data_IF_445525705117
#
_entry.id   IF_445525705117
#
_cell.length_a   1.000
_cell.length_b   1.000
_cell.length_c   1.000
_cell.angle_alpha   90.00
_cell.angle_beta   90.00
_cell.angle_gamma   90.00
#
_symmetry.space_group_name_H-M   'P 1'
#
loop_
_entity.id
_entity.type
_entity.pdbx_description
1 polymer ?
#
# COMPACT_ATOMS: atom_id res chain seq x y z
N UNK A 1 65.42 -29.65 20.25
CA UNK A 1 66.65 -28.65 21.47
C UNK A 1 66.02 -27.88 22.70
N UNK A 2 66.04 -28.51 23.84
CA UNK A 2 65.58 -27.73 25.01
C UNK A 2 63.79 -27.34 25.44
N UNK A 3 63.68 -27.53 25.77
CA UNK A 3 63.18 -27.41 26.91
C UNK A 3 62.86 -26.80 28.28
N UNK A 4 61.33 -26.55 28.43
CA UNK A 4 61.05 -26.25 29.56
C UNK A 4 61.77 -25.47 30.45
N UNK A 5 61.42 -25.07 31.97
CA UNK A 5 60.09 -25.38 32.65
C UNK A 5 59.62 -24.37 33.31
N UNK A 6 57.93 -24.06 34.29
CA UNK A 6 57.65 -23.54 35.29
C UNK A 6 58.11 -22.20 35.91
N UNK A 7 57.49 -22.11 37.23
CA UNK A 7 56.62 -22.54 38.12
C UNK A 7 55.98 -21.21 38.53
N UNK A 8 54.46 -21.45 39.36
CA UNK A 8 54.60 -21.94 40.64
C UNK A 8 54.70 -20.14 42.25
N UNK A 9 53.93 -20.12 42.54
CA UNK A 9 52.91 -20.42 43.77
C UNK A 9 52.64 -19.33 44.07
N UNK A 10 51.43 -19.58 44.65
CA UNK A 10 50.65 -19.55 46.20
C UNK A 10 50.09 -18.34 47.43
N UNK A 11 49.29 -18.58 47.85
CA UNK A 11 49.42 -17.63 49.31
C UNK A 11 47.75 -17.03 49.59
N UNK A 12 47.40 -17.89 50.30
CA UNK A 12 46.03 -17.47 51.12
C UNK A 12 46.45 -17.02 52.00
N UNK A 13 45.34 -16.36 52.91
CA UNK A 13 44.13 -15.98 53.24
C UNK A 13 44.30 -14.36 54.94
N UNK A 14 43.41 -14.50 55.39
CA UNK A 14 41.73 -14.71 55.83
C UNK A 14 41.24 -13.35 56.27
N UNK A 15 39.98 -12.79 56.78
CA UNK A 15 39.05 -12.60 57.97
C UNK A 15 38.16 -11.49 57.32
N UNK A 16 37.11 -11.95 57.99
CA UNK A 16 36.00 -12.20 59.10
C UNK A 16 34.24 -11.57 58.45
N UNK A 17 33.64 -12.69 58.86
CA UNK A 17 32.32 -12.70 59.21
C UNK A 17 31.53 -11.71 60.21
N UNK A 18 30.56 -11.14 60.32
CA UNK A 18 29.43 -12.43 60.94
C UNK A 18 28.25 -12.52 60.75
N UNK A 19 27.09 -13.37 60.25
CA UNK A 19 26.00 -13.73 60.95
C UNK A 19 24.27 -12.97 60.91
N UNK A 20 23.24 -13.11 60.86
CA UNK A 20 22.37 -14.35 61.21
C UNK A 20 21.39 -14.38 60.22
N UNK A 21 20.38 -15.31 60.15
CA UNK A 21 20.41 -16.68 60.38
C UNK A 21 19.40 -17.34 60.25
N UNK A 22 19.28 -18.65 60.12
CA UNK A 22 18.14 -19.84 60.28
C UNK A 22 17.31 -19.85 59.65
N UNK A 23 16.66 -21.03 59.42
CA UNK A 23 16.36 -22.37 59.35
C UNK A 23 15.56 -23.28 58.86
N UNK A 24 16.52 -24.57 57.58
CA UNK A 24 16.27 -25.77 57.94
C UNK A 24 14.52 -26.76 58.14
N UNK A 25 14.69 -28.03 56.93
CA UNK A 25 14.50 -29.16 57.78
C UNK A 25 14.75 -29.91 56.04
N UNK A 26 15.48 -30.75 55.60
CA UNK A 26 15.84 -31.85 56.09
C UNK A 26 15.05 -33.30 55.56
N UNK A 27 15.00 -34.34 54.79
CA UNK A 27 15.74 -35.91 54.72
C UNK A 27 15.77 -36.44 53.93
N UNK A 28 16.77 -36.87 53.82
CA UNK A 28 17.01 -38.70 53.24
C UNK A 28 16.06 -39.58 53.27
N UNK A 29 15.71 -40.27 52.01
CA UNK A 29 15.93 -41.93 52.62
C UNK A 29 16.04 -43.03 51.13
N UNK A 30 17.10 -43.27 51.25
CA UNK A 30 17.69 -44.12 50.27
C UNK A 30 16.44 -45.87 50.46
N UNK A 31 16.19 -45.95 49.28
CA UNK A 31 15.86 -46.99 49.10
C UNK A 31 16.30 -48.28 48.06
N UNK A 32 17.59 -49.09 48.12
CA UNK A 32 17.52 -50.27 47.33
C UNK A 32 16.81 -50.10 45.75
N UNK A 33 17.80 -50.39 44.86
CA UNK A 33 17.65 -50.63 43.34
C UNK A 33 17.75 -52.14 43.30
N UNK A 34 16.37 -52.57 42.99
CA UNK A 34 15.85 -53.63 42.32
C UNK A 34 15.86 -53.84 41.34
N UNK A 35 16.39 -54.27 40.51
CA UNK A 35 17.09 -54.23 39.26
C UNK A 35 15.43 -54.70 38.59
N UNK A 36 15.17 -54.12 37.30
CA UNK A 36 13.73 -55.09 37.04
C UNK A 36 14.92 -55.61 35.65
N UNK A 37 14.16 -56.36 35.54
CA UNK A 37 14.99 -57.11 33.94
C UNK A 37 14.34 -57.01 32.70
N UNK A 38 16.05 -57.02 32.18
CA UNK A 38 15.98 -56.08 30.83
C UNK A 38 14.92 -56.79 29.84
N UNK A 39 13.89 -55.69 29.85
CA UNK A 39 12.69 -55.87 28.53
C UNK A 39 13.98 -56.79 27.24
N UNK A 40 12.78 -57.84 26.31
CA UNK A 40 13.83 -58.64 25.83
C UNK A 40 13.31 -57.47 24.73
N UNK A 41 15.20 -57.81 23.74
CA UNK A 41 14.56 -57.02 22.51
C UNK A 41 13.53 -57.19 21.83
N UNK A 42 12.89 -56.43 21.45
CA UNK A 42 11.72 -56.28 20.86
C UNK A 42 11.75 -57.31 19.55
N UNK A 43 11.29 -58.24 19.14
CA UNK A 43 11.44 -59.20 18.21
C UNK A 43 10.24 -58.35 17.00
N UNK A 44 10.88 -57.52 16.33
CA UNK A 44 10.08 -57.28 15.28
C UNK A 44 9.02 -58.08 14.34
N UNK A 45 8.22 -57.55 13.77
CA UNK A 45 7.03 -58.18 13.70
C UNK A 45 7.10 -58.93 12.73
N UNK A 46 6.65 -60.31 13.15
CA UNK A 46 7.32 -62.00 12.10
C UNK A 46 6.75 -61.92 10.77
N UNK A 47 5.67 -61.36 10.36
CA UNK A 47 5.10 -61.08 8.77
C UNK A 47 5.99 -60.34 8.29
N UNK A 48 6.96 -59.30 8.23
CA UNK A 48 8.25 -58.75 7.37
C UNK A 48 9.47 -59.59 7.38
N UNK A 49 9.56 -60.03 8.62
CA UNK A 49 11.14 -61.22 8.12
C UNK A 49 10.54 -62.03 7.50
N UNK A 50 9.59 -62.99 7.14
CA UNK A 50 8.91 -63.67 6.65
C UNK A 50 8.70 -63.36 5.39
N UNK A 51 8.64 -61.72 4.70
CA UNK A 51 8.82 -61.43 3.60
C UNK A 51 10.29 -61.42 2.74
N UNK A 52 10.95 -61.08 3.70
CA UNK A 52 12.22 -60.92 3.57
C UNK A 52 12.72 -59.32 3.52
N UNK A 53 11.79 -58.61 4.03
CA UNK A 53 11.81 -57.17 4.26
C UNK A 53 12.89 -56.51 5.11
N UNK A 54 13.64 -55.64 4.89
CA UNK A 54 14.72 -55.00 5.62
C UNK A 54 13.85 -54.88 6.88
N UNK A 55 14.07 -54.35 8.27
CA UNK A 55 13.72 -53.56 9.14
C UNK A 55 13.54 -52.13 8.79
N UNK A 56 12.84 -51.88 8.62
CA UNK A 56 12.16 -50.20 8.15
C UNK A 56 12.18 -49.62 9.93
N UNK A 57 13.28 -48.89 10.04
CA UNK A 57 13.02 -48.14 11.49
C UNK A 57 12.01 -47.13 11.07
N UNK A 58 10.70 -47.19 11.57
CA UNK A 58 9.92 -46.40 12.20
C UNK A 58 11.27 -44.98 13.08
N UNK A 59 10.92 -43.78 12.19
CA UNK A 59 11.59 -42.80 13.25
C UNK A 59 10.42 -42.74 14.56
N UNK A 60 11.54 -42.07 15.70
CA UNK A 60 10.67 -42.27 17.01
C UNK A 60 9.18 -41.85 17.08
N UNK A 61 8.39 -41.72 18.08
CA UNK A 61 7.23 -41.28 18.31
C UNK A 61 7.27 -39.76 18.11
N UNK A 62 7.43 -38.30 18.86
CA UNK A 62 8.41 -37.58 18.69
C UNK A 62 8.60 -36.75 17.21
N UNK A 63 9.63 -37.32 16.72
CA UNK A 63 9.40 -37.51 14.81
C UNK A 63 8.78 -37.81 13.91
N UNK A 64 7.95 -38.70 14.41
CA UNK A 64 6.49 -38.67 13.46
C UNK A 64 5.58 -37.89 13.92
N UNK A 65 5.23 -37.27 14.76
CA UNK A 65 4.51 -36.25 15.60
C UNK A 65 4.98 -34.84 14.56
N UNK A 66 6.47 -34.65 14.73
CA UNK A 66 6.91 -33.41 14.17
C UNK A 66 6.85 -33.70 12.59
N UNK A 67 7.35 -34.20 11.96
CA UNK A 67 6.41 -35.02 10.29
C UNK A 67 5.49 -34.47 10.38
N UNK A 68 4.45 -35.04 10.78
CA UNK A 68 2.98 -35.35 10.78
C UNK A 68 2.62 -33.45 10.53
N UNK A 69 3.13 -32.95 11.76
CA UNK A 69 2.66 -31.53 11.82
C UNK A 69 3.20 -30.78 10.71
N UNK A 70 4.76 -31.13 10.18
CA UNK A 70 5.13 -29.92 9.95
C UNK A 70 5.07 -30.24 8.03
N UNK A 71 4.47 -31.74 7.67
CA UNK A 71 4.23 -32.44 6.59
C UNK A 71 2.83 -31.94 6.33
N UNK A 72 1.74 -31.88 7.15
CA UNK A 72 0.48 -31.12 6.86
C UNK A 72 0.34 -29.93 6.86
N UNK A 73 1.48 -28.84 7.43
CA UNK A 73 1.25 -27.56 6.86
C UNK A 73 1.96 -27.07 6.26
N UNK A 74 3.20 -27.96 5.48
CA UNK A 74 3.73 -27.75 4.30
C UNK A 74 2.76 -27.62 3.33
N UNK A 75 2.08 -29.07 3.16
CA UNK A 75 1.32 -29.51 2.29
C UNK A 75 -0.35 -28.65 2.29
N UNK A 76 -0.63 -27.80 3.28
CA UNK A 76 -1.57 -27.12 3.18
C UNK A 76 -1.13 -25.85 2.11
N UNK A 77 0.06 -25.06 2.81
CA UNK A 77 0.37 -23.80 1.78
C UNK A 77 1.05 -24.47 0.63
N UNK A 78 1.29 -25.57 0.28
CA UNK A 78 1.78 -26.14 -1.30
C UNK A 78 0.42 -25.81 -2.19
N UNK A 79 -0.69 -26.94 -1.53
CA UNK A 79 -2.27 -26.69 -2.02
C UNK A 79 -2.86 -25.73 -2.29
N UNK A 80 -2.75 -24.21 -0.92
CA UNK A 80 -3.03 -23.07 -1.18
C UNK A 80 -2.75 -22.10 -2.50
N UNK A 81 -1.92 -22.71 -2.79
CA UNK A 81 -0.26 -22.11 -3.47
C UNK A 81 -0.55 -22.16 -5.51
N UNK A 82 -0.89 -23.92 -5.52
CA UNK A 82 -1.56 -24.46 -6.14
C UNK A 82 -2.88 -24.04 -6.61
N UNK A 83 -4.15 -24.17 -5.81
CA UNK A 83 -5.54 -23.68 -6.05
C UNK A 83 -5.12 -21.71 -6.47
N UNK A 84 -4.32 -21.05 -5.61
CA UNK A 84 -4.31 -19.49 -6.14
C UNK A 84 -3.92 -19.62 -7.47
N UNK A 85 -3.05 -20.48 -8.15
CA UNK A 85 -2.61 -20.40 -9.29
C UNK A 85 -3.80 -21.08 -10.41
N UNK A 86 -4.01 -21.98 -9.89
CA UNK A 86 -5.27 -22.50 -11.11
C UNK A 86 -6.41 -21.36 -10.91
N UNK A 87 -6.67 -20.90 -9.72
CA UNK A 87 -7.99 -20.10 -10.00
C UNK A 87 -7.41 -18.44 -10.96
N UNK A 88 -6.43 -18.46 -10.38
CA UNK A 88 -5.78 -17.24 -11.57
C UNK A 88 -5.91 -17.40 -12.79
N UNK A 89 -5.19 -18.76 -12.93
CA UNK A 89 -5.54 -19.07 -14.90
C UNK A 89 -6.72 -19.10 -15.48
N UNK A 90 -7.47 -19.78 -14.48
CA UNK A 90 -9.76 -19.70 -14.78
C UNK A 90 -9.79 -17.69 -15.20
N UNK A 91 -9.11 -17.36 -14.44
CA UNK A 91 -9.42 -15.50 -14.91
C UNK A 91 -8.96 -15.04 -15.92
N UNK A 92 -7.31 -15.23 -15.91
CA UNK A 92 -6.93 -14.86 -17.06
C UNK A 92 -7.21 -15.47 -18.59
N UNK A 93 -7.90 -17.06 -18.35
CA UNK A 93 -7.97 -17.27 -19.37
C UNK A 93 -9.43 -17.18 -20.31
N UNK A 94 -10.19 -16.72 -19.26
CA UNK A 94 -11.57 -15.62 -19.16
C UNK A 94 -11.35 -14.68 -20.72
N UNK A 95 -10.37 -13.76 -19.84
CA UNK A 95 -9.99 -12.73 -20.19
C UNK A 95 -9.45 -12.71 -21.72
N UNK A 96 -8.30 -13.54 -21.87
CA UNK A 96 -7.28 -14.06 -23.20
C UNK A 96 -7.53 -13.89 -24.56
N UNK A 97 -8.83 -13.79 -24.68
CA UNK A 97 -9.57 -13.59 -26.47
C UNK A 97 -9.39 -12.20 -26.08
N UNK A 98 -9.18 -10.61 -25.66
CA UNK A 98 -9.04 -9.42 -26.00
C UNK A 98 -7.67 -9.04 -26.65
N UNK A 99 -6.55 -9.47 -26.23
CA UNK A 99 -5.55 -9.23 -27.02
C UNK A 99 -5.73 -9.73 -28.62
N UNK A 100 -6.75 -10.62 -28.98
CA UNK A 100 -6.51 -11.18 -30.32
C UNK A 100 -7.63 -10.15 -31.33
N UNK A 101 -8.45 -9.51 -30.33
CA UNK A 101 -9.54 -8.37 -31.13
C UNK A 101 -8.38 -7.53 -32.12
N UNK A 102 -8.20 -7.21 -33.37
CA UNK A 102 -8.01 -6.44 -34.00
C UNK A 102 -8.11 -4.89 -34.06
N UNK A 103 -7.24 -4.27 -33.52
CA UNK A 103 -7.35 -2.54 -32.96
C UNK A 103 -7.03 -1.26 -34.08
N UNK A 104 -7.68 -0.12 -34.50
CA UNK A 104 -6.96 0.46 -35.68
C UNK A 104 -5.87 0.77 -35.35
N UNK A 105 -4.85 0.95 -36.08
CA UNK A 105 -3.51 1.54 -35.99
C UNK A 105 -3.14 2.96 -35.33
N UNK A 106 -4.16 3.63 -35.53
CA UNK A 106 -4.42 5.18 -35.14
C UNK A 106 -5.37 5.28 -33.55
N UNK A 107 -5.65 3.75 -33.55
CA UNK A 107 -6.23 4.40 -32.02
C UNK A 107 -5.61 3.84 -31.26
N UNK A 108 -5.63 4.41 -29.97
CA UNK A 108 -4.92 4.43 -28.76
C UNK A 108 -5.61 3.04 -28.16
N UNK A 109 -4.81 2.33 -27.10
CA UNK A 109 -5.60 0.92 -26.70
C UNK A 109 -6.41 1.61 -25.38
N UNK A 110 -7.20 0.54 -24.81
CA UNK A 110 -7.92 0.94 -23.46
C UNK A 110 -6.65 0.96 -22.70
N UNK A 111 -7.27 1.57 -21.66
CA UNK A 111 -5.82 2.10 -20.41
C UNK A 111 -6.82 1.89 -19.22
N UNK A 112 -6.85 1.50 -18.05
CA UNK A 112 -6.87 1.55 -16.65
C UNK A 112 -6.52 2.13 -15.93
N UNK A 113 -7.12 2.82 -14.78
CA UNK A 113 -6.02 3.48 -13.94
C UNK A 113 -6.03 2.59 -12.23
N UNK A 114 -5.37 2.68 -11.73
CA UNK A 114 -4.81 1.50 -10.59
C UNK A 114 -4.84 2.53 -9.07
N UNK A 115 -5.80 2.99 -8.43
CA UNK A 115 -5.47 3.83 -7.32
C UNK A 115 -4.95 2.83 -5.86
N UNK A 116 -3.62 2.88 -5.46
CA UNK A 116 -2.94 2.00 -4.33
C UNK A 116 -2.59 2.87 -3.59
N UNK A 117 -3.04 2.62 -2.14
CA UNK A 117 -2.23 3.82 -1.05
C UNK A 117 -1.72 2.67 0.06
N UNK A 118 -0.93 2.76 1.20
CA UNK A 118 -0.34 1.85 2.17
C UNK A 118 -1.80 1.86 2.77
N UNK A 119 -1.54 0.42 3.43
CA UNK A 119 -2.78 0.05 4.40
C UNK A 119 -2.20 0.45 5.75
N UNK A 120 -3.67 0.98 6.41
CA UNK A 120 -3.36 1.64 8.34
C UNK A 120 -2.49 0.83 8.43
N UNK A 121 -1.01 1.22 9.12
CA UNK A 121 -0.40 1.18 10.18
C UNK A 121 0.75 0.26 9.29
N UNK A 122 1.39 0.24 8.03
CA UNK A 122 2.21 -0.70 7.79
C UNK A 122 2.60 0.13 5.81
N UNK A 123 3.61 -0.16 5.21
CA UNK A 123 3.84 0.56 4.33
C UNK A 123 3.21 0.09 2.33
N UNK A 124 3.75 0.89 1.94
CA UNK A 124 3.09 0.59 0.19
C UNK A 124 3.67 -0.77 -0.59
N UNK A 125 4.61 -1.52 0.25
CA UNK A 125 5.25 -2.50 -0.38
C UNK A 125 3.81 -3.56 -0.22
N UNK A 126 3.21 -3.57 0.87
CA UNK A 126 1.93 -4.64 1.03
C UNK A 126 1.34 -4.55 -0.28
N UNK A 127 0.58 -3.64 -0.44
CA UNK A 127 -0.27 -2.51 -1.28
C UNK A 127 0.11 -3.13 -2.88
N UNK A 128 1.82 -3.10 -2.83
CA UNK A 128 2.21 -3.80 -4.24
C UNK A 128 2.31 -5.28 -4.99
N UNK A 129 2.55 -5.41 -3.92
CA UNK A 129 2.71 -6.80 -3.48
C UNK A 129 1.44 -7.45 -3.83
N UNK A 130 0.18 -6.81 -3.12
CA UNK A 130 -1.14 -7.21 -3.41
C UNK A 130 -1.33 -7.34 -5.17
N UNK A 131 -1.41 -6.03 -5.68
CA UNK A 131 -1.47 -5.74 -6.95
C UNK A 131 -0.61 -6.54 -7.95
N UNK A 132 0.59 -6.93 -7.85
CA UNK A 132 1.58 -8.06 -8.11
C UNK A 132 1.17 -9.10 -8.55
N UNK A 133 0.42 -9.83 -7.34
CA UNK A 133 0.02 -11.27 -7.20
C UNK A 133 -1.20 -11.16 -7.83
N UNK A 134 -2.54 -10.12 -7.85
CA UNK A 134 -3.93 -10.46 -7.49
C UNK A 134 -3.96 -10.00 -9.05
N UNK A 135 -4.00 -8.62 -9.18
CA UNK A 135 -4.63 -7.74 -10.48
C UNK A 135 -3.82 -7.95 -11.64
N UNK A 136 -2.02 -7.69 -11.27
CA UNK A 136 -1.17 -7.57 -12.95
C UNK A 136 -1.37 -8.89 -13.24
N UNK A 137 -1.42 -9.76 -13.32
CA UNK A 137 -2.04 -11.09 -14.28
C UNK A 137 -2.96 -11.53 -15.06
N UNK A 138 -3.87 -11.16 -14.39
CA UNK A 138 -5.54 -10.65 -14.93
C UNK A 138 -5.35 -9.14 -16.02
N UNK A 139 -4.56 -8.32 -15.78
CA UNK A 139 -4.56 -6.85 -16.85
C UNK A 139 -3.47 -7.94 -17.72
N UNK A 140 -2.26 -8.44 -17.53
CA UNK A 140 -1.32 -8.77 -18.85
C UNK A 140 -2.27 -9.82 -19.34
N UNK A 141 -2.88 -10.54 -19.14
CA UNK A 141 -3.33 -11.68 -19.95
C UNK A 141 -4.29 -10.98 -20.72
N UNK A 142 -5.22 -9.83 -20.73
CA UNK A 142 -5.69 -8.99 -21.37
C UNK A 142 -4.99 -8.10 -22.37
N UNK A 143 -3.19 -8.21 -22.62
CA UNK A 143 -2.95 -6.79 -22.69
C UNK A 143 -3.51 -5.20 -22.81
N UNK A 144 -4.16 -5.32 -21.43
CA UNK A 144 -4.10 -4.20 -21.16
C UNK A 144 -3.29 -3.00 -20.57
N UNK A 145 -3.02 -1.74 -20.77
CA UNK A 145 -2.23 -0.42 -20.10
C UNK A 145 -2.61 0.26 -18.87
N UNK A 146 -2.05 0.07 -17.76
CA UNK A 146 -2.29 0.46 -16.61
C UNK A 146 -1.60 2.25 -15.92
N UNK A 147 -2.59 2.92 -15.67
CA UNK A 147 -1.43 4.03 -14.59
C UNK A 147 -1.94 3.74 -13.26
N UNK A 148 -0.84 3.87 -12.59
CA UNK A 148 -0.90 3.31 -10.97
C UNK A 148 -0.84 5.14 -10.18
N UNK A 149 -1.46 5.20 -9.66
CA UNK A 149 -1.87 6.83 -9.14
C UNK A 149 -1.16 5.86 -7.07
N UNK A 150 -0.47 5.91 -7.02
CA UNK A 150 0.60 5.61 -5.16
C UNK A 150 0.27 6.62 -4.30
N UNK A 151 -0.27 6.64 -3.26
CA UNK A 151 -0.25 7.12 -1.70
C UNK A 151 0.35 6.55 -0.99
N UNK A 152 1.24 7.35 -0.29
CA UNK A 152 2.40 6.95 0.80
C UNK A 152 1.74 7.08 1.89
N UNK A 153 1.05 8.40 2.54
CA UNK A 153 0.09 9.02 3.08
C UNK A 153 -1.23 9.02 2.98
N UNK A 154 -2.04 8.95 3.88
CA UNK A 154 -3.30 9.51 4.02
C UNK A 154 -3.24 10.65 3.12
N UNK A 155 -4.67 11.00 2.30
CA UNK A 155 -4.53 12.21 1.82
C UNK A 155 -4.00 12.26 0.33
N UNK A 156 -3.09 11.40 0.26
CA UNK A 156 -2.27 11.29 -0.90
C UNK A 156 -2.81 11.13 -2.55
N UNK A 157 -4.32 9.86 -2.36
CA UNK A 157 -4.96 9.89 -3.26
C UNK A 157 -5.88 10.62 -3.44
N UNK A 158 -6.23 11.02 -2.60
CA UNK A 158 -7.39 12.24 -2.82
C UNK A 158 -6.78 13.16 -3.48
N UNK A 159 -5.66 13.94 -2.99
CA UNK A 159 -5.11 15.15 -3.48
C UNK A 159 -4.80 14.77 -5.54
N UNK A 160 -4.17 13.72 -5.52
CA UNK A 160 -3.92 13.35 -6.89
C UNK A 160 -5.15 13.04 -7.76
N UNK A 161 -6.11 12.43 -7.08
CA UNK A 161 -7.63 11.98 -8.07
C UNK A 161 -8.04 13.80 -8.24
N UNK A 162 -8.00 14.40 -7.17
CA UNK A 162 -8.48 16.10 -7.65
C UNK A 162 -7.88 16.55 -8.20
N UNK A 163 -6.36 16.88 -8.34
CA UNK A 163 -5.36 17.56 -9.21
C UNK A 163 -5.71 16.87 -10.84
N UNK A 164 -5.96 15.57 -10.58
CA UNK A 164 -6.13 15.26 -12.06
C UNK A 164 -7.46 15.44 -13.10
N UNK A 165 -8.90 15.30 -12.03
CA UNK A 165 -10.06 16.33 -12.12
C UNK A 165 -9.50 17.80 -12.81
N UNK A 166 -9.01 18.30 -12.42
CA UNK A 166 -8.69 19.85 -11.82
C UNK A 166 -7.94 20.30 -13.44
N UNK A 167 -6.59 19.20 -13.43
CA UNK A 167 -5.86 19.51 -14.92
C UNK A 167 -7.02 19.08 -16.02
N UNK A 168 -7.73 17.86 -16.05
CA UNK A 168 -8.66 18.32 -16.78
C UNK A 168 -9.82 19.01 -17.26
N UNK A 169 -10.61 19.24 -16.13
CA UNK A 169 -11.00 20.75 -15.98
C UNK A 169 -10.58 22.11 -16.69
N UNK A 170 -9.33 22.03 -16.11
CA UNK A 170 -8.45 23.42 -16.94
C UNK A 170 -8.20 23.01 -18.14
N UNK A 171 -7.87 22.26 -18.76
CA UNK A 171 -7.90 21.47 -20.09
C UNK A 171 -9.24 22.16 -20.93
N UNK A 172 -10.18 21.83 -20.65
CA UNK A 172 -12.00 22.08 -21.40
C UNK A 172 -11.73 23.49 -20.83
N UNK A 173 -10.87 24.90 -20.32
CA UNK A 173 -11.14 26.33 -20.43
C UNK A 173 -11.75 26.74 -18.82
N UNK A 174 -11.95 25.70 -17.99
CA UNK A 174 -12.32 26.39 -17.08
C UNK A 174 -10.83 26.69 -15.72
N UNK A 175 -10.96 27.80 -15.06
CA UNK A 175 -9.76 28.04 -14.01
C UNK A 175 -8.58 28.86 -14.82
N UNK A 176 -7.75 29.36 -13.80
CA UNK A 176 -6.66 29.97 -14.64
C UNK A 176 -5.30 28.90 -15.35
N UNK A 177 -5.13 29.35 -16.74
CA UNK A 177 -4.56 28.50 -17.53
C UNK A 177 -3.28 27.46 -16.88
N UNK A 178 -3.09 26.17 -17.43
CA UNK A 178 -1.85 25.39 -16.78
C UNK A 178 -0.24 26.36 -16.59
N UNK A 179 0.42 25.94 -15.93
CA UNK A 179 1.42 26.86 -15.82
C UNK A 179 2.09 26.14 -17.70
N UNK A 180 2.67 27.30 -17.52
CA UNK A 180 3.19 27.58 -19.34
C UNK A 180 4.37 26.28 -19.48
N UNK A 181 5.19 25.78 -18.76
CA UNK A 181 5.68 24.22 -19.01
C UNK A 181 4.89 22.54 -18.92
N UNK A 182 3.72 23.10 -18.25
CA UNK A 182 3.46 21.63 -17.98
C UNK A 182 1.76 21.84 -19.31
N UNK A 183 1.70 22.96 -19.77
CA UNK A 183 0.96 22.79 -21.06
C UNK A 183 1.45 23.16 -22.33
N UNK A 184 3.05 23.48 -22.29
CA UNK A 184 4.11 22.98 -23.24
C UNK A 184 3.93 21.13 -23.78
N UNK A 185 4.56 20.44 -22.27
CA UNK A 185 4.51 19.71 -22.42
C UNK A 185 3.43 18.39 -22.81
N UNK A 186 1.98 18.76 -22.42
CA UNK A 186 1.07 18.24 -22.78
C UNK A 186 0.53 18.37 -24.08
N UNK A 187 0.56 19.65 -24.41
CA UNK A 187 0.39 20.49 -25.79
C UNK A 187 1.15 19.99 -26.52
N UNK A 188 2.45 19.38 -26.94
CA UNK A 188 3.06 19.09 -27.57
C UNK A 188 3.04 17.44 -28.09
N UNK A 189 2.76 16.77 -27.05
CA UNK A 189 2.13 15.33 -27.06
C UNK A 189 0.84 15.44 -27.83
N UNK A 190 -0.16 16.07 -27.48
CA UNK A 190 -1.48 15.80 -27.82
C UNK A 190 -1.34 16.66 -29.20
N UNK A 191 -0.38 17.29 -29.43
CA UNK A 191 -0.54 18.33 -31.51
C UNK A 191 0.49 17.17 -31.87
N UNK A 192 1.15 16.39 -31.25
CA UNK A 192 2.01 15.28 -31.73
C UNK A 192 0.97 14.00 -32.26
N UNK A 193 0.24 13.81 -31.60
CA UNK A 193 -1.32 12.84 -31.53
C UNK A 193 -2.09 13.69 -33.13
N UNK A 194 -2.85 14.52 -32.74
CA UNK A 194 -3.43 15.04 -33.48
C UNK A 194 -2.43 15.42 -35.23
N UNK A 195 -1.39 15.35 -35.47
CA UNK A 195 -0.85 15.78 -36.65
C UNK A 195 -0.56 14.14 -37.12
N UNK A 196 -0.25 13.45 -36.02
CA UNK A 196 -0.69 12.08 -36.84
C UNK A 196 -1.83 11.41 -37.06
N UNK A 197 -2.88 12.04 -36.47
CA UNK A 197 -4.36 11.90 -36.48
C UNK A 197 -4.66 10.22 -35.29
N UNK A 198 -4.02 10.08 -34.60
CA UNK A 198 -4.27 9.25 -33.56
C UNK A 198 -5.06 9.94 -32.71
N UNK A 199 -6.46 9.00 -32.35
CA UNK A 199 -7.32 9.62 -31.09
C UNK A 199 -6.94 8.37 -30.32
N UNK A 200 -8.01 9.42 -28.84
CA UNK A 200 -7.61 8.51 -27.92
C UNK A 200 -9.01 7.61 -27.71
N UNK A 201 -8.89 6.43 -26.75
CA UNK A 201 -9.70 5.60 -26.63
C UNK A 201 -11.21 5.50 -26.65
N UNK A 202 -12.05 5.85 -27.25
CA UNK A 202 -13.68 6.09 -27.43
C UNK A 202 -14.45 5.52 -26.56
N UNK A 203 -13.87 4.13 -26.09
CA UNK A 203 -14.58 3.24 -24.97
C UNK A 203 -14.38 3.68 -23.68
N UNK A 204 -15.07 2.80 -22.56
CA UNK A 204 -15.09 2.92 -21.34
C UNK A 204 -14.06 2.45 -20.97
N UNK A 205 -13.50 3.97 -20.46
CA UNK A 205 -12.15 3.69 -19.16
C UNK A 205 -12.66 4.06 -18.10
N UNK A 206 -11.78 2.84 -17.09
CA UNK A 206 -11.90 2.93 -15.64
C UNK A 206 -11.29 3.02 -14.66
N UNK A 207 -11.58 2.96 -13.50
CA UNK A 207 -10.59 2.66 -12.40
C UNK A 207 -10.89 1.77 -10.96
N UNK A 208 -9.42 1.19 -10.74
CA UNK A 208 -9.58 -0.20 -10.12
C UNK A 208 -8.83 0.55 -8.23
N UNK A 209 -9.65 0.29 -7.74
CA UNK A 209 -9.31 1.08 -5.80
C UNK A 209 -9.21 0.04 -4.96
N UNK A 210 -7.97 0.22 -4.82
CA UNK A 210 -7.50 -1.10 -4.30
C UNK A 210 -7.09 -1.11 -3.00
N UNK A 211 -8.59 -1.56 -1.76
CA UNK A 211 -8.38 -1.53 -0.34
C UNK A 211 -10.27 -0.29 -0.35
N UNK A 212 -10.33 -0.60 0.95
CA UNK A 212 -11.70 0.62 1.59
C UNK A 212 -10.85 1.65 2.21
N UNK A 213 -9.53 2.49 2.58
CA UNK A 213 -8.92 3.16 2.65
C UNK A 213 -8.82 3.81 1.61
N UNK A 214 -8.04 3.60 0.39
CA UNK A 214 -7.83 3.82 -1.03
C UNK A 214 -9.18 4.60 -1.66
N UNK A 215 -10.12 3.98 -1.13
CA UNK A 215 -11.82 3.84 -1.45
C UNK A 215 -12.20 5.37 -1.13
N UNK A 216 -11.95 5.25 0.09
CA UNK A 216 -12.71 6.29 1.00
C UNK A 216 -11.42 7.76 0.45
N UNK A 217 -10.51 7.57 0.05
CA UNK A 217 -9.57 8.81 -0.52
C UNK A 217 -10.13 8.92 -1.83
N UNK A 218 -10.42 8.13 -2.97
CA UNK A 218 -10.79 8.39 -3.95
C UNK A 218 -11.91 8.44 -4.34
N UNK A 219 -13.11 8.21 -3.39
CA UNK A 219 -14.20 8.75 -3.56
C UNK A 219 -14.33 10.64 -2.84
N UNK A 220 -13.40 10.99 -1.68
CA UNK A 220 -13.18 11.93 -1.41
C UNK A 220 -12.40 12.86 -2.42
N UNK A 221 -11.58 12.66 -3.19
CA UNK A 221 -10.91 13.49 -4.69
C UNK A 221 -11.99 13.46 -5.65
N UNK A 222 -12.41 12.51 -6.07
CA UNK A 222 -13.50 12.77 -6.98
C UNK A 222 -14.75 13.81 -6.50
N UNK A 223 -15.45 14.01 -5.32
CA UNK A 223 -16.23 14.92 -5.00
C UNK A 223 -15.81 16.36 -4.69
N UNK A 224 -14.05 16.15 -4.40
CA UNK A 224 -12.93 17.79 -4.52
C UNK A 224 -12.88 17.85 -5.63
N UNK A 225 -12.77 17.07 -6.82
CA UNK A 225 -12.00 17.64 -8.16
C UNK A 225 -13.51 18.22 -8.84
N UNK A 226 -14.72 17.85 -8.24
CA UNK A 226 -15.95 18.04 -9.17
C UNK A 226 -16.97 18.97 -8.40
N UNK A 227 -16.78 19.45 -7.24
CA UNK A 227 -16.95 20.33 -6.46
C UNK A 227 -16.77 21.39 -5.92
N UNK A 228 -15.17 21.30 -5.54
CA UNK A 228 -14.17 21.79 -4.98
C UNK A 228 -13.97 23.13 -6.85
N UNK A 229 -13.33 24.09 -6.31
CA UNK A 229 -12.49 24.90 -6.77
C UNK A 229 -11.27 24.55 -8.27
N UNK A 230 -11.77 24.75 -9.12
CA UNK A 230 -10.18 24.37 -10.41
C UNK A 230 -9.16 25.04 -9.43
N UNK A 231 -9.04 26.25 -9.12
CA UNK A 231 -7.71 26.81 -8.57
C UNK A 231 -7.29 26.80 -7.31
N UNK A 232 -6.31 26.81 -6.67
CA UNK A 232 -5.89 26.58 -5.24
C UNK A 232 -6.56 27.93 -4.48
N UNK A 233 -6.97 27.36 -3.65
CA UNK A 233 -7.62 28.76 -2.43
C UNK A 233 -6.66 29.60 -2.35
N UNK A 234 -6.79 30.60 -2.27
CA UNK A 234 -5.23 31.68 -1.69
C UNK A 234 -5.35 31.03 -0.38
N UNK A 235 -4.69 30.09 0.36
CA UNK A 235 -4.31 30.08 1.78
C UNK A 235 -4.22 31.22 2.63
N UNK A 236 -5.12 31.61 3.46
CA UNK A 236 -5.07 33.22 4.31
C UNK A 236 -3.47 32.77 5.05
N UNK A 237 -2.72 33.92 4.08
CA UNK A 237 -1.30 34.60 4.96
C UNK A 237 -1.77 34.32 6.26
N UNK A 238 -0.89 34.04 7.15
CA UNK A 238 -1.28 34.48 8.33
C UNK A 238 -0.87 35.55 8.74
N UNK A 239 -2.05 36.21 9.10
CA UNK A 239 -2.11 37.70 9.21
C UNK A 239 -1.20 38.33 10.70
N UNK A 240 0.37 38.42 9.69
CA UNK A 240 1.00 39.48 10.80
C UNK A 240 0.29 40.43 10.91
N UNK A 241 -0.20 40.54 12.49
CA UNK A 241 -0.99 41.93 12.70
C UNK A 241 -0.29 43.23 12.60
N UNK A 242 -1.76 43.80 12.28
CA UNK A 242 -1.13 45.30 11.65
C UNK A 242 -1.81 45.92 13.18
N UNK A 243 -0.28 46.63 13.68
CA UNK A 243 -1.00 48.17 14.30
C UNK A 243 0.56 48.89 13.93
N UNK A 244 0.81 49.53 13.20
CA UNK A 244 0.76 51.31 13.07
C UNK A 244 0.45 51.93 12.23
N UNK A 245 -0.62 52.90 11.91
CA UNK A 245 -0.13 53.40 10.51
C UNK A 245 0.48 54.85 10.93
N UNK A 246 1.31 55.03 9.70
CA UNK A 246 1.86 56.66 9.20
C UNK A 246 1.60 57.57 10.10
N UNK A 247 2.79 58.25 10.52
CA UNK A 247 2.87 59.82 10.55
C UNK A 247 4.39 60.03 9.54
N UNK A 248 4.37 60.84 8.59
CA UNK A 248 5.20 61.68 7.75
C UNK A 248 6.35 62.48 8.44
N UNK A 249 7.47 62.63 8.03
CA UNK A 249 8.41 63.98 7.48
C UNK A 249 9.28 63.87 6.99
N UNK A 250 9.45 64.26 5.28
CA UNK A 250 10.61 65.37 4.62
C UNK A 250 11.74 64.66 4.12
N UNK A 251 12.25 64.59 2.81
CA UNK A 251 13.40 63.90 2.58
C UNK A 251 14.89 65.00 2.69
N UNK A 252 15.84 64.49 3.17
CA UNK A 252 17.45 65.26 2.84
C UNK A 252 18.25 65.13 4.15
N UNK A 253 19.04 63.96 4.18
CA UNK A 253 20.44 64.04 4.71
C UNK A 253 21.69 62.97 4.75
N UNK A 254 22.02 62.60 3.55
CA UNK A 254 22.55 60.96 3.01
C UNK A 254 23.37 60.18 4.46
N UNK A 255 22.92 58.97 4.36
CA UNK A 255 23.98 58.50 5.18
C UNK A 255 24.73 57.39 4.05
N UNK A 256 25.80 57.35 4.43
CA UNK A 256 27.03 56.81 3.93
C UNK A 256 26.71 55.12 3.96
N UNK A 257 26.83 54.33 2.95
CA UNK A 257 27.27 53.16 2.48
C UNK A 257 27.04 52.52 1.08
N UNK A 258 26.70 53.50 -0.12
CA UNK A 258 26.04 53.08 -1.17
C UNK A 258 27.31 53.57 -2.54
N UNK A 259 28.46 53.51 -2.04
CA UNK A 259 29.38 53.84 -2.56
C UNK A 259 30.34 52.85 -2.95
N UNK A 260 30.42 51.25 -2.60
CA UNK A 260 31.02 50.20 -2.72
C UNK A 260 30.69 49.19 -3.86
N UNK A 261 29.90 49.38 -4.34
CA UNK A 261 29.43 48.39 -5.65
C UNK A 261 29.40 49.28 -7.15
N UNK A 262 29.77 49.75 -7.30
CA UNK A 262 29.57 50.34 -8.65
C UNK A 262 30.99 50.32 -9.11
N UNK A 263 31.97 49.72 -8.83
CA UNK A 263 33.35 49.87 -9.43
C UNK A 263 34.47 48.33 -9.38
N UNK A 264 33.58 47.38 -9.52
CA UNK A 264 34.90 45.91 -10.01
C UNK A 264 33.92 45.02 -11.02
N UNK A 265 33.36 45.51 -11.82
CA UNK A 265 32.63 44.64 -12.89
C UNK A 265 33.33 44.65 -14.63
N UNK A 266 34.92 44.71 -14.53
CA UNK A 266 35.40 44.28 -15.64
C UNK A 266 36.39 43.77 -16.07
N UNK A 267 36.99 42.95 -16.55
CA UNK A 267 38.07 42.02 -17.14
C UNK A 267 39.34 40.93 -16.49
N UNK A 268 39.17 39.51 -16.13
CA UNK A 268 39.90 39.01 -16.84
C UNK A 268 39.81 37.71 -17.20
N UNK A 269 39.79 37.36 -17.76
CA UNK A 269 40.08 36.48 -18.85
C UNK A 269 40.71 35.17 -18.42
N UNK A 270 40.26 33.58 -18.01
CA UNK A 270 40.80 32.51 -18.74
C UNK A 270 40.70 30.75 -18.17
N UNK A 271 39.68 30.20 -18.74
CA UNK A 271 40.21 28.86 -19.13
C UNK A 271 40.52 27.85 -18.33
N UNK A 272 39.74 26.46 -18.70
CA UNK A 272 40.18 24.80 -18.41
C UNK A 272 39.76 24.49 -16.92
N UNK A 273 38.24 23.81 -17.33
CA UNK A 273 38.04 22.60 -17.99
C UNK A 273 38.73 21.38 -16.93
N UNK A 274 37.88 19.94 -16.57
CA UNK A 274 37.99 18.79 -16.35
C UNK A 274 38.70 18.18 -15.10
N UNK A 275 38.40 16.66 -14.27
CA UNK A 275 37.19 15.80 -14.49
C UNK A 275 36.83 15.52 -13.20
N UNK A 276 36.02 14.13 -12.99
CA UNK A 276 35.68 13.68 -11.46
C UNK A 276 37.04 12.40 -11.97
N UNK A 277 36.99 11.01 -10.99
CA UNK A 277 36.32 10.76 -9.94
C UNK A 277 36.77 9.98 -8.99
N UNK A 278 36.13 9.19 -7.96
CA UNK A 278 36.77 8.03 -7.01
C UNK A 278 37.17 8.25 -5.40
N UNK A 279 35.95 7.96 -4.26
CA UNK A 279 35.97 7.08 -3.51
C UNK A 279 36.65 6.73 -2.79
N UNK A 280 36.47 6.22 -1.23
CA UNK A 280 36.78 5.47 -0.73
C UNK A 280 36.30 5.68 1.16
N UNK A 281 35.56 4.60 1.45
CA UNK A 281 35.21 4.66 2.46
C UNK A 281 36.83 4.20 4.06
N UNK A 282 36.60 4.50 5.10
CA UNK A 282 36.17 3.15 5.80
C UNK A 282 35.49 3.97 7.35
N UNK A 283 35.13 2.98 7.72
CA UNK A 283 34.79 2.98 9.51
C UNK A 283 35.40 2.52 10.30
N UNK A 284 35.44 2.97 11.19
CA UNK A 284 35.13 3.17 12.75
C UNK A 284 35.82 2.32 13.44
N UNK A 285 35.51 3.18 15.06
CA UNK A 285 36.01 2.14 16.34
C UNK A 285 37.03 3.03 17.11
N UNK A 286 37.00 3.49 18.71
CA UNK A 286 36.56 3.37 19.52
C UNK A 286 35.63 4.50 20.83
N UNK A 287 34.75 4.17 21.03
CA UNK A 287 34.60 3.85 22.47
C UNK A 287 34.72 4.16 23.47
N UNK A 288 33.75 5.40 24.27
CA UNK A 288 33.20 5.21 25.83
C UNK A 288 34.25 5.32 27.23
N UNK A 289 34.21 6.25 27.79
CA UNK A 289 33.12 6.76 28.70
C UNK A 289 33.17 8.20 29.70
N UNK A 290 31.85 8.18 30.26
CA UNK A 290 31.63 9.23 31.24
C UNK A 290 31.71 10.98 31.09
N UNK A 291 30.60 11.40 31.38
CA UNK A 291 29.84 12.67 32.05
C UNK A 291 30.59 12.82 33.51
N UNK A 292 30.08 13.90 33.61
CA UNK A 292 28.92 14.00 34.56
C UNK A 292 28.49 15.79 33.84
N UNK A 293 27.09 15.77 34.29
CA UNK A 293 26.19 16.70 33.76
C UNK A 293 26.46 18.25 34.84
N UNK A 294 26.18 19.25 34.58
CA UNK A 294 25.05 20.12 35.23
C UNK A 294 25.41 21.27 34.39
N UNK A 295 24.28 22.32 34.33
CA UNK A 295 24.17 23.87 33.54
C UNK A 295 23.94 23.78 31.73
N UNK A 296 23.25 23.60 31.35
CA UNK A 296 22.87 24.07 29.80
C UNK A 296 21.70 23.92 29.42
N UNK A 297 20.69 24.00 30.57
CA UNK A 297 19.12 23.84 30.62
C UNK A 297 18.50 25.27 30.02
N UNK A 298 18.82 26.24 29.68
CA UNK A 298 17.59 27.16 29.24
C UNK A 298 18.22 28.29 27.65
N UNK A 299 18.53 27.42 27.01
CA UNK A 299 18.89 27.81 25.27
C UNK A 299 18.63 27.06 24.21
N UNK A 300 17.73 25.79 25.02
CA UNK A 300 17.05 25.38 24.16
C UNK A 300 15.21 25.26 23.48
N UNK A 301 14.64 25.97 24.39
CA UNK A 301 12.94 26.04 24.27
C UNK A 301 13.05 27.46 23.25
N UNK A 302 14.12 28.05 22.90
CA UNK A 302 13.06 29.25 21.32
C UNK A 302 13.94 28.39 20.32
N UNK A 303 14.33 27.46 20.24
CA UNK A 303 14.25 26.61 18.67
C UNK A 303 13.22 25.92 18.20
N UNK A 304 12.86 24.97 18.63
CA UNK A 304 11.84 24.15 18.54
C UNK A 304 10.39 24.23 17.89
N UNK A 305 9.97 25.66 18.28
CA UNK A 305 8.94 25.94 17.81
C UNK A 305 8.67 26.24 16.48
N UNK A 306 10.20 26.40 15.37
CA UNK A 306 9.46 27.00 13.78
C UNK A 306 9.35 25.46 12.77
N UNK A 307 9.80 24.75 13.03
CA UNK A 307 9.47 24.10 11.65
C UNK A 307 8.69 23.19 12.21
N UNK A 308 6.93 22.88 12.12
CA UNK A 308 6.34 22.23 12.11
C UNK A 308 6.11 21.80 10.30
N UNK A 309 6.33 20.57 10.25
CA UNK A 309 6.66 20.10 8.77
C UNK A 309 5.39 20.86 7.96
N UNK A 310 5.61 21.30 7.04
CA UNK A 310 4.84 21.07 6.03
C UNK A 310 4.19 20.32 5.41
N UNK A 311 2.48 19.87 5.34
CA UNK A 311 1.59 19.04 5.07
C UNK A 311 2.17 18.95 3.95
N UNK A 312 2.58 17.62 3.37
CA UNK A 312 3.13 17.13 2.10
C UNK A 312 2.14 17.49 0.30
N UNK A 313 0.84 17.67 1.32
CA UNK A 313 0.12 17.93 0.30
C UNK A 313 -0.69 19.42 0.83
N UNK A 314 -1.03 20.46 0.17
CA UNK A 314 -2.79 21.23 0.30
C UNK A 314 -3.44 20.27 0.97
N UNK A 315 -4.26 21.09 2.39
CA UNK A 315 -5.63 20.67 2.88
C UNK A 315 -6.41 20.39 1.55
N UNK A 316 -7.89 19.60 1.55
CA UNK A 316 -8.76 19.34 0.97
C UNK A 316 -9.47 21.29 0.60
N UNK A 317 -9.42 21.10 -0.71
CA UNK A 317 -9.75 22.44 -0.97
C UNK A 317 -11.62 22.81 -1.16
N UNK A 318 -12.26 21.87 -0.71
CA UNK A 318 -13.81 22.04 -0.03
C UNK A 318 -14.45 20.10 1.15
N UNK A 319 -14.60 21.02 2.12
CA UNK A 319 -14.90 19.89 3.27
C UNK A 319 -16.06 19.56 3.17
N UNK A 320 -16.94 18.17 3.78
CA UNK A 320 -18.04 17.30 3.16
C UNK A 320 -19.09 18.31 3.63
N UNK A 321 -19.02 19.15 4.56
CA UNK A 321 -20.37 19.76 4.74
C UNK A 321 -20.76 20.45 3.93
N UNK A 322 -19.90 20.95 3.22
CA UNK A 322 -20.18 21.83 1.44
C UNK A 322 -20.19 21.60 0.31
N UNK A 323 -20.72 20.21 0.61
CA UNK A 323 -21.08 19.43 -0.77
C UNK A 323 -22.24 19.95 -1.40
N UNK A 324 -23.46 19.75 -0.93
CA UNK A 324 -24.63 19.91 -1.29
C UNK A 324 -24.99 21.67 -1.43
N UNK A 325 -23.97 22.52 -0.47
CA UNK A 325 -24.16 24.44 -1.43
C UNK A 325 -22.93 24.37 -2.60
N UNK A 326 -22.32 23.51 -2.94
CA UNK A 326 -21.59 23.80 -4.32
C UNK A 326 -21.48 23.57 -5.55
N UNK A 327 -21.84 24.57 -6.24
CA UNK A 327 -21.57 24.33 -7.45
C UNK A 327 -20.68 23.65 -8.43
N UNK A 328 -21.61 22.63 -9.08
CA UNK A 328 -21.19 21.31 -10.01
C UNK A 328 -20.31 22.42 -11.40
N UNK A 329 -19.33 21.83 -11.71
CA UNK A 329 -18.43 22.01 -12.70
C UNK A 329 -19.77 21.71 -13.81
N UNK A 330 -18.94 22.90 -14.86
CA UNK A 330 -19.76 22.49 -16.12
C UNK A 330 -19.30 21.48 -17.22
N UNK A 331 -17.56 21.34 -17.24
CA UNK A 331 -17.05 19.79 -17.38
C UNK A 331 -17.37 18.64 -17.52
N UNK A 332 -17.88 18.70 -16.20
CA UNK A 332 -18.84 17.49 -15.53
C UNK A 332 -19.25 16.71 -16.86
N UNK A 333 -18.68 14.92 -17.19
CA UNK A 333 -19.07 13.83 -17.77
C UNK A 333 -20.79 13.83 -17.38
N UNK A 334 -21.98 13.60 -18.29
CA UNK A 334 -23.23 13.07 -17.47
C UNK A 334 -23.19 11.44 -16.78
N UNK A 335 -22.14 11.26 -17.55
CA UNK A 335 -21.45 9.98 -16.83
C UNK A 335 -20.24 9.41 -16.48
N UNK A 336 -19.56 9.04 -15.03
CA UNK A 336 -18.80 8.93 -14.58
C UNK A 336 -18.05 7.36 -15.01
N UNK A 337 -16.97 7.38 -15.35
CA UNK A 337 -16.00 6.50 -15.69
C UNK A 337 -16.08 5.04 -14.31
N UNK A 338 -16.76 3.93 -14.68
CA UNK A 338 -17.06 3.18 -13.55
C UNK A 338 -15.51 2.66 -12.83
N UNK A 339 -15.85 2.07 -11.40
CA UNK A 339 -15.17 2.85 -10.40
C UNK A 339 -15.56 0.88 -10.18
N UNK A 340 -14.55 0.23 -8.88
CA UNK A 340 -14.58 -0.83 -9.00
C UNK A 340 -13.14 -0.82 -7.38
N UNK A 341 -14.14 -1.74 -6.13
CA UNK A 341 -13.49 -1.66 -4.98
C UNK A 341 -12.74 -3.14 -4.88
N UNK A 342 -11.56 -3.23 -5.22
CA UNK A 342 -11.07 -4.52 -4.89
C UNK A 342 -10.61 -4.23 -3.29
N UNK A 343 -10.94 -5.52 -2.52
CA UNK A 343 -10.55 -6.05 -1.46
C UNK A 343 -8.85 -6.25 -1.42
N UNK A 344 -8.73 -5.69 -0.32
CA UNK A 344 -7.17 -5.36 0.42
C UNK A 344 -7.24 -5.78 1.86
N UNK A 345 -7.23 -7.22 2.24
CA UNK A 345 -7.42 -7.64 3.62
C UNK A 345 -6.34 -7.42 4.71
N UNK A 346 -6.13 -6.54 5.46
CA UNK A 346 -4.95 -6.25 6.00
C UNK A 346 -4.81 -6.11 7.48
N UNK A 347 -4.78 -7.37 8.42
CA UNK A 347 -4.78 -7.25 9.83
C UNK A 347 -3.54 -6.94 10.14
N UNK A 348 -3.64 -5.87 11.47
CA UNK A 348 -1.96 -6.06 12.10
C UNK A 348 -2.30 -6.30 13.97
N UNK A 349 -1.26 -6.45 14.29
CA UNK A 349 -1.14 -7.35 15.63
C UNK A 349 -0.78 -9.01 15.69
N UNK A 350 -0.15 -8.99 17.10
CA UNK A 350 0.16 -10.64 17.57
C UNK A 350 -0.94 -12.01 17.72
N UNK A 351 -2.03 -11.06 18.43
CA UNK A 351 -3.00 -11.63 18.73
C UNK A 351 -4.13 -11.84 17.60
N UNK A 352 -3.55 -11.29 16.62
CA UNK A 352 -4.52 -11.38 15.44
C UNK A 352 -3.65 -12.68 14.16
N UNK A 353 -2.45 -13.54 14.53
CA UNK A 353 -1.93 -14.12 14.62
C UNK A 353 -2.56 -15.97 13.47
N UNK A 354 -3.24 -16.31 14.46
CA UNK A 354 -4.38 -17.52 13.97
C UNK A 354 -4.88 -17.18 12.95
N UNK A 355 -6.09 -15.68 13.30
CA UNK A 355 -6.56 -15.13 11.99
C UNK A 355 -5.76 -15.37 10.77
N UNK A 356 -4.83 -14.40 10.81
CA UNK A 356 -3.42 -14.28 9.80
C UNK A 356 -2.96 -15.64 8.93
N UNK A 357 -3.06 -16.38 9.76
CA UNK A 357 -2.81 -17.82 9.18
C UNK A 357 -3.83 -18.49 8.61
N UNK A 358 -5.05 -18.13 9.22
CA UNK A 358 -5.84 -18.78 8.45
C UNK A 358 -6.11 -18.15 7.06
N UNK A 359 -6.29 -17.06 6.98
CA UNK A 359 -6.39 -16.16 5.80
C UNK A 359 -5.08 -16.47 4.83
N UNK A 360 -3.97 -16.34 5.74
CA UNK A 360 -2.81 -17.34 4.87
C UNK A 360 -2.97 -18.69 3.96
N UNK A 361 -3.52 -19.49 4.71
CA UNK A 361 -4.06 -20.84 3.84
C UNK A 361 -5.47 -21.06 3.26
N UNK A 362 -6.07 -19.59 2.97
CA UNK A 362 -7.30 -19.84 2.34
C UNK A 362 -7.24 -18.74 1.64
N UNK A 363 -5.87 -18.00 0.78
CA UNK A 363 -5.83 -17.29 -0.06
C UNK A 363 -6.71 -17.50 -1.42
N UNK A 364 -6.80 -18.50 -1.65
CA UNK A 364 -7.51 -18.90 -2.87
C UNK A 364 -9.12 -18.57 -3.47
N UNK A 365 -9.60 -18.49 -2.10
CA UNK A 365 -11.13 -17.07 -2.66
C UNK A 365 -10.96 -16.13 -2.15
N UNK A 366 -9.87 -15.10 -1.79
CA UNK A 366 -9.44 -13.90 -2.04
C UNK A 366 -9.04 -13.65 -3.31
N UNK A 367 -8.14 -14.52 -4.18
CA UNK A 367 -7.66 -14.59 -5.27
C UNK A 367 -8.84 -15.09 -6.46
N UNK A 368 -10.00 -15.47 -5.53
CA UNK A 368 -10.79 -15.90 -7.01
C UNK A 368 -11.87 -14.67 -6.75
N UNK A 369 -12.40 -13.83 -5.40
CA UNK A 369 -12.97 -12.76 -6.06
C UNK A 369 -12.63 -11.51 -6.16
N UNK A 370 -11.18 -10.81 -6.50
CA UNK A 370 -10.58 -9.94 -6.62
C UNK A 370 -10.16 -10.87 -8.28
N UNK A 371 -9.83 -11.42 -8.81
CA UNK A 371 -9.93 -11.50 -10.08
C UNK A 371 -10.84 -11.77 -11.00
N UNK A 372 -11.95 -12.07 -10.04
CA UNK A 372 -13.34 -12.03 -10.52
C UNK A 372 -13.36 -10.32 -10.70
N UNK A 373 -13.39 -9.47 -9.95
CA UNK A 373 -13.78 -8.16 -9.95
C UNK A 373 -12.85 -7.46 -11.02
N UNK A 374 -11.79 -7.90 -11.06
CA UNK A 374 -10.73 -7.38 -12.28
C UNK A 374 -10.95 -7.99 -13.45
N UNK A 375 -11.31 -9.24 -14.35
CA UNK A 375 -12.01 -9.64 -14.79
C UNK A 375 -13.26 -8.50 -15.92
N UNK A 376 -14.34 -8.39 -14.17
CA UNK A 376 -15.17 -8.02 -14.76
C UNK A 376 -14.77 -6.17 -15.10
N UNK A 377 -13.89 -5.93 -14.82
CA UNK A 377 -13.71 -4.17 -15.19
C UNK A 377 -12.41 -4.45 -16.43
N UNK A 378 -11.91 -5.44 -16.89
CA UNK A 378 -11.22 -6.04 -18.12
C UNK A 378 -12.68 -6.19 -19.33
N UNK A 379 -13.28 -6.77 -19.52
CA UNK A 379 -14.44 -6.94 -19.83
C UNK A 379 -15.19 -5.72 -20.42
N UNK A 380 -15.00 -4.48 -19.24
CA UNK A 380 -15.71 -3.25 -19.48
C UNK A 380 -17.36 -3.31 -18.85
N UNK A 381 -17.43 -4.32 -18.81
CA UNK A 381 -19.29 -4.66 -18.72
C UNK A 381 -19.18 -3.60 -17.10
N UNK A 382 -20.41 -2.97 -17.28
CA UNK A 382 -20.59 -1.93 -16.08
C UNK A 382 -22.02 -1.69 -16.14
N UNK A 383 -22.49 -0.94 -14.64
CA UNK A 383 -23.87 -1.01 -14.84
C UNK A 383 -23.64 0.58 -13.55
N UNK A 384 -25.13 1.03 -13.22
CA UNK A 384 -25.56 1.88 -12.34
C UNK A 384 -24.92 1.36 -11.12
N UNK A 385 -24.38 2.18 -9.70
CA UNK A 385 -24.87 1.88 -8.40
C UNK A 385 -26.34 2.25 -8.27
N UNK A 386 -27.45 1.74 -8.68
CA UNK A 386 -28.34 1.26 -7.74
C UNK A 386 -29.46 -0.08 -8.20
N UNK A 387 -30.03 -0.73 -7.62
CA UNK A 387 -30.64 -2.13 -8.21
C UNK A 387 -30.07 -3.11 -8.28
N UNK A 388 -28.64 -3.66 -7.93
CA UNK A 388 -28.20 -4.59 -8.16
C UNK A 388 -27.21 -5.21 -6.71
N UNK A 389 -28.32 -5.64 -6.11
CA UNK A 389 -28.21 -6.78 -5.01
C UNK A 389 -29.09 -6.37 -3.72
N UNK A 390 -30.35 -6.79 -4.28
CA UNK A 390 -31.36 -7.11 -3.52
C UNK A 390 -31.56 -8.80 -2.73
N UNK A 391 -29.89 -9.06 -2.52
CA UNK A 391 -29.73 -10.47 -2.18
C UNK A 391 -28.76 -10.83 -0.91
N UNK A 392 -28.45 -9.75 -0.01
CA UNK A 392 -27.68 -10.22 0.96
C UNK A 392 -28.49 -9.11 2.21
N UNK A 393 -29.88 -9.54 2.51
CA UNK A 393 -29.60 -9.44 3.74
C UNK A 393 -28.72 -9.59 4.61
N UNK A 394 -28.13 -8.90 5.60
CA UNK A 394 -27.77 -8.62 6.67
C UNK A 394 -27.04 -7.08 6.81
N UNK A 395 -27.24 -6.19 7.14
CA UNK A 395 -26.87 -4.67 7.39
C UNK A 395 -27.63 -3.41 8.18
N UNK A 396 -28.70 -3.91 8.66
CA UNK A 396 -30.02 -2.28 8.50
C UNK A 396 -29.75 -1.06 8.75
N UNK A 397 -28.88 -0.31 7.65
CA UNK A 397 -28.85 1.05 7.27
C UNK A 397 -30.47 1.64 6.27
N UNK A 398 -31.26 1.42 6.15
CA UNK A 398 -32.09 1.79 4.96
C UNK A 398 -31.80 3.43 4.43
N UNK A 399 -31.42 3.41 3.25
CA UNK A 399 -31.11 4.85 2.78
C UNK A 399 -29.47 5.29 2.15
N UNK A 400 -29.01 4.49 2.72
CA UNK A 400 -27.01 5.00 2.57
C UNK A 400 -27.04 4.14 0.90
N UNK A 401 -26.26 5.72 0.60
CA UNK A 401 -25.36 4.75 -0.97
C UNK A 401 -24.63 3.89 -0.94
N UNK A 402 -25.02 2.89 -2.01
CA UNK A 402 -23.88 1.88 -2.41
C UNK A 402 -22.98 2.28 -2.15
N UNK A 403 -22.05 3.16 -2.91
CA UNK A 403 -21.05 3.34 -2.76
C UNK A 403 -20.26 3.89 -1.99
N UNK A 404 -21.14 4.08 -0.45
CA UNK A 404 -20.83 3.70 0.78
C UNK A 404 -20.20 3.06 1.68
N UNK A 405 -21.12 1.69 1.14
CA UNK A 405 -20.85 0.44 1.86
C UNK A 405 -19.73 -0.28 0.88
N UNK A 406 -19.05 0.07 0.11
CA UNK A 406 -17.89 -0.68 -0.76
C UNK A 406 -16.69 -0.89 0.45
N UNK A 407 -16.73 -2.18 0.57
CA UNK A 407 -15.30 -3.26 1.27
C UNK A 407 -15.68 -1.89 2.61
N UNK A 408 -16.52 -1.90 3.20
CA UNK A 408 -17.03 -1.32 4.74
C UNK A 408 -16.01 -2.31 5.82
N UNK A 409 -16.66 -3.95 5.60
CA UNK A 409 -16.44 -4.75 6.36
C UNK A 409 -14.70 -4.08 6.84
N UNK A 410 -13.66 -4.16 5.53
CA UNK A 410 -12.51 -4.36 5.79
C UNK A 410 -12.23 -3.35 6.99
N UNK A 411 -12.84 -1.89 7.68
CA UNK A 411 -12.95 -0.68 8.30
C UNK A 411 -12.25 -1.84 9.83
N UNK A 412 -12.99 -2.72 10.18
CA UNK A 412 -12.77 -3.86 11.08
C UNK A 412 -11.27 -4.53 11.47
N UNK A 413 -10.91 -4.66 10.30
CA UNK A 413 -8.94 -5.06 10.52
C UNK A 413 -8.55 -3.96 10.57
N UNK A 414 -8.38 -2.68 10.82
CA UNK A 414 -7.22 -1.63 10.40
C UNK A 414 -6.90 -1.41 12.45
N UNK A 415 -5.87 -1.22 12.46
CA UNK A 415 -5.06 -1.31 13.64
C UNK A 415 -5.56 0.10 14.45
N UNK A 416 -5.77 -0.44 15.94
CA UNK A 416 -5.96 0.87 16.87
C UNK A 416 -5.38 2.08 16.93
N UNK A 417 -4.50 2.14 16.37
CA UNK A 417 -3.69 3.88 15.82
C UNK A 417 -4.62 4.37 15.05
N UNK A 418 -5.24 3.67 13.90
CA UNK A 418 -5.84 3.82 12.92
C UNK A 418 -6.94 5.69 13.09
N UNK A 419 -7.37 4.81 14.47
CA UNK A 419 -8.75 5.54 14.87
C UNK A 419 -8.28 6.85 15.83
N UNK A 420 -6.84 6.94 16.07
CA UNK A 420 -6.29 7.98 16.70
C UNK A 420 -6.59 9.60 16.13
N UNK A 421 -7.00 10.09 16.96
CA UNK A 421 -7.19 11.54 15.84
C UNK A 421 -5.95 12.08 15.67
N UNK A 422 -6.05 12.88 14.45
CA UNK A 422 -4.49 13.26 13.74
C UNK A 422 -3.90 14.50 14.16
N UNK A 423 -3.03 14.53 13.82
CA UNK A 423 -2.88 15.82 14.40
C UNK A 423 -2.83 17.26 13.99
N UNK A 424 -2.46 18.35 14.32
CA UNK A 424 -3.28 19.40 13.54
C UNK A 424 -2.32 19.49 12.20
N UNK A 425 -3.01 19.73 11.18
CA UNK A 425 -2.46 19.80 9.73
C UNK A 425 -2.71 18.51 9.00
N UNK A 426 -2.92 17.06 10.01
CA UNK A 426 -2.81 15.92 9.36
C UNK A 426 -4.34 15.54 8.87
N UNK A 427 -4.91 15.47 7.59
CA UNK A 427 -6.02 14.99 6.84
C UNK A 427 -6.52 13.51 7.97
N UNK A 428 -7.97 13.48 7.95
CA UNK A 428 -8.45 12.28 8.81
C UNK A 428 -9.37 11.52 7.58
N UNK A 429 -9.37 11.57 6.58
CA UNK A 429 -10.27 10.92 6.05
C UNK A 429 -10.52 9.30 5.39
N UNK A 430 -9.59 8.84 6.60
CA UNK A 430 -9.59 7.29 6.78
C UNK A 430 -10.60 7.00 8.11
N UNK A 431 -10.73 7.88 8.79
CA UNK A 431 -11.62 7.80 10.26
C UNK A 431 -12.69 8.30 9.98
N UNK A 432 -13.25 9.52 8.74
CA UNK A 432 -14.29 10.36 8.46
C UNK A 432 -15.55 8.95 7.88
N UNK A 433 -16.67 9.55 8.17
CA UNK A 433 -17.47 8.91 7.07
C UNK A 433 -17.43 8.88 5.82
N UNK A 434 -17.85 8.30 4.90
CA UNK A 434 -18.04 8.69 3.49
C UNK A 434 -19.55 9.37 2.81
N UNK A 435 -18.83 10.68 2.56
CA UNK A 435 -20.35 11.77 2.20
C UNK A 435 -20.09 11.74 0.66
N UNK A 436 -21.24 11.52 0.38
CA UNK A 436 -21.57 11.68 -1.15
C UNK A 436 -22.45 12.61 -1.00
N UNK A 437 -22.43 13.24 -2.67
CA UNK A 437 -23.02 13.84 -3.28
C UNK A 437 -24.26 13.10 -4.39
N UNK A 438 -24.81 13.99 -4.48
CA UNK A 438 -26.13 12.95 -4.85
C UNK A 438 -26.08 12.96 -6.66
N UNK A 439 -25.44 14.23 -7.11
CA UNK A 439 -25.47 14.62 -8.39
C UNK A 439 -23.84 13.82 -9.28
N UNK A 440 -23.04 13.37 -8.09
CA UNK A 440 -21.75 12.77 -8.22
C UNK A 440 -22.25 11.47 -7.94
N UNK A 441 -22.69 11.09 -6.91
CA UNK A 441 -23.03 9.54 -6.28
C UNK A 441 -24.13 8.93 -7.78
N UNK A 442 -25.19 9.88 -8.48
CA UNK A 442 -26.07 8.99 -9.80
C UNK A 442 -25.21 8.95 -10.63
N UNK A 443 -23.54 9.39 -11.16
CA UNK A 443 -23.59 9.55 -12.18
C UNK A 443 -22.32 8.69 -12.38
N UNK A 444 -22.04 7.95 -11.01
CA UNK A 444 -20.88 6.89 -10.79
C UNK A 444 -21.28 5.55 -10.98
N UNK A 445 -20.83 4.65 -12.04
CA UNK A 445 -20.88 3.10 -12.65
C UNK A 445 -20.07 2.27 -11.73
N UNK A 446 -20.66 1.23 -11.74
CA UNK A 446 -19.85 -0.03 -11.29
C UNK A 446 -19.37 -0.82 -12.15
N UNK A 447 -18.35 -1.42 -12.28
CA UNK A 447 -17.81 -2.86 -12.77
C UNK A 447 -18.65 -3.82 -12.42
N UNK A 448 -19.50 -4.80 -12.96
CA UNK A 448 -20.11 -5.42 -12.84
C UNK A 448 -20.10 -6.98 -13.87
N UNK A 449 -20.11 -7.72 -13.63
CA UNK A 449 -19.77 -9.14 -14.69
C UNK A 449 -21.03 -9.62 -14.74
N UNK A 450 -21.26 -9.59 -15.96
CA UNK A 450 -22.72 -10.55 -16.71
C UNK A 450 -22.80 -11.98 -16.36
N UNK A 451 -24.02 -12.59 -16.31
CA UNK A 451 -24.41 -13.89 -16.03
C UNK A 451 -23.38 -14.75 -16.68
N UNK A 452 -23.61 -13.86 -18.32
CA UNK A 452 -23.04 -15.04 -19.33
C UNK A 452 -21.24 -15.42 -19.23
N UNK A 453 -20.58 -14.35 -18.60
CA UNK A 453 -19.39 -14.04 -18.25
C UNK A 453 -18.72 -15.53 -17.18
N UNK A 454 -19.52 -15.27 -16.06
CA UNK A 454 -19.61 -16.15 -14.84
C UNK A 454 -20.60 -17.22 -15.36
N UNK A 455 -20.80 -17.58 -16.27
CA UNK A 455 -20.94 -19.08 -16.42
C UNK A 455 -20.42 -19.92 -17.32
N UNK A 456 -19.72 -18.95 -18.09
CA UNK A 456 -18.18 -19.23 -18.93
C UNK A 456 -17.23 -19.54 -18.29
N UNK A 457 -17.03 -18.37 -16.92
CA UNK A 457 -15.74 -18.74 -15.82
C UNK A 457 -15.68 -20.30 -15.05
N UNK A 458 -16.77 -20.60 -14.80
CA UNK A 458 -17.44 -21.92 -14.42
C UNK A 458 -16.92 -23.17 -15.73
N UNK A 459 -17.30 -22.76 -16.67
CA UNK A 459 -17.36 -23.84 -17.52
C UNK A 459 -15.91 -23.79 -17.87
N UNK A 460 -14.66 -23.08 -18.08
CA UNK A 460 -13.42 -22.48 -18.34
C UNK A 460 -13.10 -23.62 -16.68
N UNK A 461 -13.29 -23.37 -15.29
CA UNK A 461 -12.92 -23.67 -14.11
C UNK A 461 -13.83 -25.51 -13.86
N UNK A 462 -14.28 -25.91 -14.68
CA UNK A 462 -14.73 -27.02 -14.98
C UNK A 462 -14.00 -27.92 -16.05
N UNK A 463 -12.80 -27.70 -16.95
CA UNK A 463 -12.38 -27.84 -18.28
C UNK A 463 -12.97 -27.90 -18.94
N UNK A 464 -14.59 -27.79 -19.35
CA UNK A 464 -15.40 -27.45 -20.70
C UNK A 464 -15.63 -26.95 -21.62
N UNK A 465 -14.54 -25.79 -21.39
CA UNK A 465 -13.81 -24.98 -22.50
C UNK A 465 -12.56 -25.01 -22.44
N UNK A 466 -12.01 -25.07 -23.55
CA UNK A 466 -10.31 -25.44 -23.71
C UNK A 466 -10.15 -23.82 -24.64
N UNK A 467 -9.43 -23.14 -23.73
CA UNK A 467 -9.07 -21.85 -24.40
C UNK A 467 -8.53 -21.98 -25.32
N UNK A 468 -8.98 -21.66 -26.73
CA UNK A 468 -7.47 -21.52 -27.87
C UNK A 468 -6.20 -20.92 -27.42
N UNK A 469 -5.13 -22.16 -28.00
CA UNK A 469 -4.09 -21.59 -27.35
C UNK A 469 -3.67 -21.54 -29.46
N UNK A 470 -2.31 -20.54 -29.31
CA UNK A 470 -1.94 -19.69 -30.37
C UNK A 470 -1.86 -20.98 -31.80
N UNK A 471 -1.34 -22.15 -31.21
CA UNK A 471 -1.45 -23.11 -32.38
C UNK A 471 -2.04 -23.89 -32.75
N UNK A 472 -3.93 -23.66 -31.98
CA UNK A 472 -4.69 -24.38 -32.42
C UNK A 472 -5.32 -23.35 -33.73
N UNK A 473 -5.24 -21.99 -33.15
CA UNK A 473 -5.45 -20.83 -34.44
C UNK A 473 -5.16 -20.59 -35.67
N UNK A 474 -3.51 -21.05 -35.84
CA UNK A 474 -2.70 -20.83 -37.02
C UNK A 474 -2.66 -22.85 -38.00
N UNK A 475 -3.41 -23.62 -37.33
CA UNK A 475 -3.85 -24.64 -37.96
C UNK A 475 -4.92 -25.13 -38.89
#
# INVERSE_FOLDING_TARGET
MSEKPSASAAGEPPATAPSSASASNARSNGSSSTAAPKGTANQGNPAFRMMGLPRLRLPSRNWLIFLSITGSFASAVIYDKYQTRRVREKWCNLVSHIPNEHLDPKSLPRRVTIYLAAPPGDGLRTAREHFHNYVKPVLVAAAMDWDVVEGRKEGDVRYKTAERIRKRRKKNGEGEPMSQEEVENLSLVDAMRERNGTHEFDGVAGDLVIGRNTWKEYVRGLHEGWLGPADAPKQPEPEEGSDVQTANHVPGVPSLGDAAVKAAGNMASQQGAESAPSEATPESQTTDDASPAADAKQEEETKEEEEKPKPRQPPPYIQPTAYPSASLSKSTPETLGPSIGIQFPHILGFRNTPIRIYRFLTRRHLADSICQDVAAAVLASHGSYSTSLAASDDDSTPGAPEQSKVLQHEESNWWKTTFQPRKEHEESVWIEEIVLDDRIASRMRAFQLTAEDEDRAKRIADGREKVPTREDEEA
#
